data_IF_959613229743
#
_entry.id   IF_959613229743
#
_cell.length_a   1.000
_cell.length_b   1.000
_cell.length_c   1.000
_cell.angle_alpha   90.00
_cell.angle_beta   90.00
_cell.angle_gamma   90.00
#
_symmetry.space_group_name_H-M   'P 1'
#
loop_
_entity.id
_entity.type
_entity.pdbx_description
1 polymer ?
#
# COMPACT_ATOMS: atom_id res chain seq x y z
N UNK A 1 12.45 3.50 -8.68
CA UNK A 1 11.99 4.16 -7.72
C UNK A 1 11.84 6.03 -8.11
N UNK A 2 12.99 6.36 -8.45
CA UNK A 2 12.98 7.54 -8.16
C UNK A 2 12.50 8.50 -9.38
N UNK A 3 12.11 7.74 -10.80
CA UNK A 3 11.31 8.14 -12.10
C UNK A 3 9.70 8.09 -11.81
N UNK A 4 9.53 7.12 -10.90
CA UNK A 4 7.80 6.88 -10.16
C UNK A 4 7.53 7.98 -9.86
N UNK A 5 5.73 8.20 -10.21
CA UNK A 5 4.79 9.62 -9.92
C UNK A 5 4.51 9.27 -8.79
N UNK A 6 4.31 7.94 -8.54
CA UNK A 6 3.61 7.22 -7.47
C UNK A 6 4.18 5.45 -7.13
N UNK A 7 3.85 5.00 -6.11
CA UNK A 7 4.65 3.97 -5.33
C UNK A 7 2.92 2.75 -5.22
N UNK A 8 2.70 2.00 -5.83
CA UNK A 8 1.98 1.26 -4.97
C UNK A 8 2.62 0.00 -4.21
N UNK A 9 2.40 -0.59 -2.76
CA UNK A 9 2.80 -1.71 -2.41
C UNK A 9 2.22 -2.96 -1.69
N UNK A 10 1.96 -3.95 -2.08
CA UNK A 10 1.26 -5.02 -1.57
C UNK A 10 1.89 -5.53 -1.05
N UNK A 11 1.81 -6.19 -0.07
CA UNK A 11 2.13 -7.44 1.48
C UNK A 11 1.47 -8.15 2.13
N UNK A 12 1.80 -9.35 1.80
CA UNK A 12 1.17 -9.98 3.30
C UNK A 12 1.66 -9.97 4.58
N UNK A 13 1.21 -10.54 6.08
CA UNK A 13 1.61 -10.44 7.07
C UNK A 13 2.40 -11.64 7.34
N UNK A 14 3.27 -11.50 7.92
CA UNK A 14 4.16 -12.42 8.60
C UNK A 14 4.33 -11.92 10.40
N UNK A 15 4.12 -12.92 10.95
CA UNK A 15 3.93 -12.75 12.42
C UNK A 15 3.36 -10.89 12.66
N UNK A 16 2.45 -10.96 12.48
CA UNK A 16 1.79 -10.21 12.91
C UNK A 16 2.87 -8.65 12.12
N UNK A 17 3.18 -8.61 11.26
CA UNK A 17 4.20 -7.82 10.60
C UNK A 17 4.48 -7.68 9.01
N UNK A 18 5.50 -6.97 8.40
CA UNK A 18 5.66 -7.19 6.92
C UNK A 18 6.44 -8.08 6.76
N UNK A 19 7.12 -8.49 5.69
CA UNK A 19 8.56 -9.53 5.44
C UNK A 19 9.57 -8.67 5.59
N UNK A 20 10.12 -9.17 6.23
CA UNK A 20 11.57 -8.35 6.12
C UNK A 20 12.48 -8.66 5.11
N UNK A 21 12.29 -8.79 3.88
CA UNK A 21 12.26 -8.75 2.81
C UNK A 21 11.88 -7.31 2.07
N UNK A 22 10.74 -7.00 2.59
CA UNK A 22 10.14 -5.85 2.32
C UNK A 22 10.77 -4.68 3.32
N UNK A 23 10.62 -4.70 4.61
CA UNK A 23 11.61 -3.99 5.87
C UNK A 23 12.81 -3.68 5.23
N UNK A 24 13.73 -4.51 4.61
CA UNK A 24 15.22 -4.39 3.93
C UNK A 24 15.00 -3.66 2.77
N UNK A 25 14.34 -3.38 2.27
CA UNK A 25 13.55 -2.59 0.75
C UNK A 25 13.66 -1.34 1.54
N UNK A 26 12.60 -0.95 2.34
CA UNK A 26 12.29 0.37 2.90
C UNK A 26 13.24 0.72 3.48
N UNK A 27 14.64 0.34 4.26
CA UNK A 27 15.62 0.55 4.72
C UNK A 27 16.66 1.49 3.90
N UNK A 28 16.80 0.76 2.79
CA UNK A 28 17.98 1.05 1.59
C UNK A 28 17.27 2.36 1.63
N UNK A 29 15.44 2.60 1.02
CA UNK A 29 15.08 3.58 0.75
C UNK A 29 14.63 4.92 1.76
N UNK A 30 15.05 4.56 3.09
CA UNK A 30 15.31 5.76 4.14
C UNK A 30 16.66 6.64 3.50
N UNK A 31 17.88 5.89 3.20
CA UNK A 31 18.52 6.75 2.76
C UNK A 31 18.99 7.55 1.83
N UNK A 32 17.93 7.14 0.52
CA UNK A 32 17.82 7.86 -0.50
C UNK A 32 17.02 8.86 -0.64
N UNK A 33 16.03 8.69 0.04
CA UNK A 33 14.45 9.74 -0.27
C UNK A 33 14.03 9.72 -0.74
N UNK A 34 14.12 8.47 -1.68
CA UNK A 34 13.32 8.39 -2.52
C UNK A 34 11.55 8.68 -2.74
N UNK A 35 11.48 8.24 -1.24
CA UNK A 35 9.85 8.46 -1.06
C UNK A 35 9.27 9.53 -0.16
N UNK A 36 9.94 10.42 -0.24
CA UNK A 36 10.14 11.48 0.74
C UNK A 36 8.94 12.42 -0.33
N UNK A 37 7.72 12.61 -0.04
CA UNK A 37 6.64 13.07 -0.58
C UNK A 37 6.17 12.24 -1.75
N UNK A 38 6.49 11.35 -2.17
CA UNK A 38 5.63 10.47 -3.22
C UNK A 38 4.52 9.87 -2.36
N UNK A 39 3.71 9.78 -3.74
CA UNK A 39 2.26 9.37 -3.40
C UNK A 39 2.45 7.55 -3.36
N UNK A 40 1.80 7.14 -2.02
CA UNK A 40 2.24 5.88 -2.13
C UNK A 40 0.66 5.17 -1.83
N UNK A 41 0.61 4.23 -2.25
CA UNK A 41 -0.99 3.24 -1.40
C UNK A 41 -0.45 2.10 -1.29
N UNK A 42 -1.50 1.86 -0.03
CA UNK A 42 -0.43 0.47 0.73
C UNK A 42 -1.72 -0.67 0.40
N UNK A 43 -1.49 -2.07 0.59
CA UNK A 43 -2.44 -2.98 0.55
C UNK A 43 -1.77 -4.11 0.71
N UNK A 44 -2.60 -4.42 1.78
CA UNK A 44 -2.52 -6.31 2.57
C UNK A 44 -3.48 -6.83 2.31
N UNK A 45 -3.31 -7.77 2.07
CA UNK A 45 -3.82 -9.59 1.70
C UNK A 45 -3.86 -10.67 2.61
N UNK A 46 -4.59 -11.11 3.35
CA UNK A 46 -4.67 -12.32 4.22
C UNK A 46 -5.59 -13.35 3.65
N UNK A 47 -5.51 -14.66 4.05
CA UNK A 47 -6.56 -15.44 4.18
C UNK A 47 -7.30 -15.37 4.90
N UNK A 48 -7.05 -14.48 6.46
CA UNK A 48 -7.84 -14.53 7.51
C UNK A 48 -8.76 -13.64 7.27
N UNK A 49 -9.33 -13.07 8.28
CA UNK A 49 -10.60 -12.57 8.60
C UNK A 49 -10.01 -10.74 9.06
N UNK A 50 -8.71 -10.43 9.36
CA UNK A 50 -7.78 -9.22 9.59
C UNK A 50 -7.64 -8.83 8.56
N UNK A 51 -7.66 -9.87 7.64
CA UNK A 51 -6.64 -8.87 5.46
C UNK A 51 -5.48 -8.54 6.08
N UNK A 52 -4.39 -9.05 6.98
CA UNK A 52 -3.42 -8.32 7.13
C UNK A 52 -3.36 -6.70 8.18
N UNK A 53 -4.36 -6.65 8.59
CA UNK A 53 -4.27 -4.72 9.20
C UNK A 53 -3.51 -4.30 10.16
N UNK A 54 -2.72 -5.58 10.67
CA UNK A 54 -1.17 -5.34 11.73
C UNK A 54 -0.81 -4.85 10.95
N UNK A 55 -0.03 -5.65 9.88
CA UNK A 55 0.94 -5.44 9.14
C UNK A 55 1.29 -4.43 7.97
N UNK A 56 -0.34 -4.21 7.67
CA UNK A 56 -0.86 -2.65 6.82
C UNK A 56 -0.47 -1.77 7.76
N UNK A 57 -0.98 -1.43 9.14
CA UNK A 57 -0.10 -0.60 9.97
C UNK A 57 0.64 -0.37 10.16
N UNK A 58 1.95 -1.47 10.27
CA UNK A 58 2.71 -1.17 10.42
C UNK A 58 3.70 -0.86 9.39
N UNK A 59 3.38 -1.43 8.41
CA UNK A 59 3.53 -0.78 7.23
C UNK A 59 3.64 1.18 7.02
N UNK A 60 1.91 1.53 7.05
CA UNK A 60 1.86 2.98 7.10
C UNK A 60 2.68 3.64 7.94
N UNK A 61 2.52 3.32 8.93
CA UNK A 61 3.66 4.01 10.19
C UNK A 61 4.98 4.30 9.88
N UNK A 62 5.60 3.32 9.23
CA UNK A 62 6.58 3.33 8.18
C UNK A 62 6.83 4.16 7.20
N UNK A 63 6.36 4.13 6.27
CA UNK A 63 5.91 4.78 5.38
C UNK A 63 5.81 6.80 5.38
N UNK A 64 5.04 7.08 6.72
CA UNK A 64 4.76 8.40 7.03
C UNK A 64 6.08 8.82 7.84
N UNK A 65 6.92 7.95 8.49
CA UNK A 65 8.46 8.36 9.24
C UNK A 65 8.90 8.99 7.97
N UNK A 66 9.16 7.84 6.87
CA UNK A 66 9.96 8.09 5.57
C UNK A 66 9.68 9.45 4.88
N UNK A 67 8.21 10.01 5.22
CA UNK A 67 7.66 11.57 4.37
C UNK A 67 6.87 10.92 3.48
N UNK A 68 6.07 9.64 3.26
CA UNK A 68 5.73 9.24 2.19
C UNK A 68 4.04 10.12 2.03
N UNK A 69 3.59 10.72 1.42
CA UNK A 69 2.24 10.93 1.06
C UNK A 69 1.16 9.86 1.14
N UNK A 70 1.00 9.52 1.79
CA UNK A 70 -0.26 7.89 2.25
C UNK A 70 -1.25 8.45 3.12
N UNK A 71 -2.46 9.08 2.59
CA UNK A 71 -3.42 9.46 3.00
C UNK A 71 -4.43 7.76 3.31
N UNK A 72 -5.32 8.07 4.46
CA UNK A 72 -6.29 6.76 5.01
C UNK A 72 -6.62 6.12 3.69
N UNK A 73 -7.18 6.97 2.43
CA UNK A 73 -8.35 6.69 1.33
C UNK A 73 -7.24 5.41 0.67
N UNK A 74 -5.97 5.56 0.77
CA UNK A 74 -4.94 4.75 -0.05
C UNK A 74 -4.19 3.54 0.75
N UNK A 75 -5.18 3.38 1.35
CA UNK A 75 -4.57 2.16 2.72
C UNK A 75 -6.20 1.07 2.49
N UNK A 76 -5.90 -0.43 2.01
CA UNK A 76 -6.64 -1.11 1.84
C UNK A 76 -6.19 -2.14 2.03
N UNK A 77 -6.99 -3.09 3.21
CA UNK A 77 -7.16 -4.85 4.17
C UNK A 77 -7.74 -5.43 3.07
N UNK A 78 -7.12 -6.48 2.35
CA UNK A 78 -8.33 -7.54 1.88
C UNK A 78 -8.04 -8.89 2.74
N UNK A 79 -9.45 -8.71 3.57
CA UNK A 79 -9.49 -10.13 4.46
C UNK A 79 -9.89 -11.49 3.17
N UNK A 80 -9.95 -12.72 3.49
CA UNK A 80 -10.38 -13.92 2.89
C UNK A 80 -9.73 -14.12 1.92
N UNK A 81 -8.86 -13.26 0.98
CA UNK A 81 -8.41 -13.42 -0.37
C UNK A 81 -8.01 -14.72 -0.83
N UNK A 82 -8.29 -15.81 -0.28
CA UNK A 82 -8.07 -17.29 -0.96
C UNK A 82 -9.56 -17.29 -1.85
N UNK A 83 -10.59 -17.01 -0.97
CA UNK A 83 -11.74 -16.73 -1.37
C UNK A 83 -12.19 -16.22 -2.34
N UNK A 84 -12.07 -14.73 -2.38
CA UNK A 84 -11.90 -13.75 -3.45
C UNK A 84 -11.23 -13.54 -4.46
N UNK A 85 -10.76 -14.64 -4.89
CA UNK A 85 -9.92 -15.13 -5.74
C UNK A 85 -11.01 -16.23 -6.64
N UNK A 86 -10.73 -15.90 -8.15
CA UNK A 86 -11.56 -16.31 -9.01
C UNK A 86 -11.23 -17.07 -10.22
N UNK A 87 -11.57 -17.80 -10.58
CA UNK A 87 -10.75 -17.98 -11.91
C UNK A 87 -10.90 -17.07 -13.33
N UNK A 88 -11.86 -15.92 -12.80
CA UNK A 88 -11.43 -14.29 -13.72
C UNK A 88 -11.50 -13.59 -13.09
N UNK A 89 -10.52 -13.47 -11.72
CA UNK A 89 -9.98 -12.48 -10.77
C UNK A 89 -10.65 -12.30 -9.44
N UNK A 90 -10.28 -11.21 -9.05
CA UNK A 90 -10.99 -11.04 -7.66
C UNK A 90 -12.26 -10.88 -7.83
N UNK A 91 -13.11 -11.12 -6.60
CA UNK A 91 -14.61 -10.61 -6.75
C UNK A 91 -14.80 -8.88 -6.40
N UNK A 92 -16.48 -9.54 -7.01
CA UNK A 92 -16.52 -7.59 -7.38
C UNK A 92 -16.86 -6.23 -6.48
N UNK A 93 -16.71 -7.16 -4.82
CA UNK A 93 -16.76 -6.03 -4.12
C UNK A 93 -14.89 -5.48 -3.80
N UNK A 94 -13.71 -6.79 -3.87
CA UNK A 94 -12.64 -6.53 -4.03
C UNK A 94 -12.11 -5.36 -5.05
N UNK A 95 -12.87 -5.69 -6.57
CA UNK A 95 -12.67 -5.01 -7.83
C UNK A 95 -13.02 -3.25 -7.46
N UNK A 96 -14.13 -3.10 -6.95
CA UNK A 96 -14.81 -1.83 -6.28
C UNK A 96 -13.61 -1.45 -5.34
N UNK A 97 -13.31 -1.57 -4.59
CA UNK A 97 -12.29 -1.49 -3.41
C UNK A 97 -10.88 -1.35 -4.01
N UNK A 98 -10.29 -1.52 -4.97
CA UNK A 98 -9.72 -1.42 -5.57
C UNK A 98 -9.49 -0.18 -6.34
N UNK A 99 -10.41 -0.39 -7.15
CA UNK A 99 -10.80 1.28 -8.14
C UNK A 99 -11.02 1.82 -7.20
N UNK A 100 -11.40 2.04 -5.68
CA UNK A 100 -11.34 3.37 -5.16
C UNK A 100 -10.16 4.09 -4.75
N UNK A 101 -9.16 2.66 -4.44
CA UNK A 101 -7.95 2.91 -4.05
C UNK A 101 -7.45 3.74 -5.58
N UNK A 102 -7.47 3.15 -6.03
CA UNK A 102 -6.30 3.78 -7.98
C UNK A 102 -6.80 5.12 -8.01
N UNK A 103 -8.43 5.98 -7.21
CA UNK A 103 -8.91 6.90 -7.90
C UNK A 103 -8.20 7.62 -6.69
N UNK A 104 -8.32 7.25 -5.72
CA UNK A 104 -7.70 8.16 -4.56
C UNK A 104 -6.52 8.58 -4.93
N UNK A 105 -5.37 7.57 -5.46
CA UNK A 105 -3.77 7.33 -5.86
C UNK A 105 -3.86 8.75 -6.53
N UNK A 106 -4.51 8.67 -8.00
CA UNK A 106 -4.42 9.75 -8.57
C UNK A 106 -4.86 10.91 -8.11
N UNK A 107 -5.62 11.04 -7.26
CA UNK A 107 -5.81 12.53 -6.56
C UNK A 107 -5.01 12.73 -6.08
N UNK A 108 -3.97 11.87 -5.35
CA UNK A 108 -3.06 12.30 -4.66
C UNK A 108 -1.89 12.66 -5.51
N UNK A 109 -1.73 12.35 -6.55
CA UNK A 109 -0.49 12.12 -7.67
C UNK A 109 -0.61 13.64 -8.36
N UNK A 110 -2.18 13.99 -8.55
CA UNK A 110 -2.40 15.35 -8.80
C UNK A 110 -2.08 16.93 -8.10
N UNK A 111 -3.04 16.21 -6.79
CA UNK A 111 -2.04 17.40 -5.65
C UNK A 111 -0.26 17.46 -5.43
N UNK A 112 -0.24 16.64 -6.08
CA UNK A 112 1.70 16.17 -5.47
C UNK A 112 2.04 17.27 -6.61
N UNK A 113 1.38 17.01 -7.90
CA UNK A 113 1.84 17.78 -8.93
C UNK A 113 1.77 19.40 -9.15
N UNK A 114 0.72 19.47 -8.25
CA UNK A 114 -0.01 21.04 -8.39
C UNK A 114 0.66 21.41 -7.02
N UNK A 115 1.16 20.86 -6.37
CA UNK A 115 2.30 21.38 -4.76
C UNK A 115 3.33 21.72 -5.64
N UNK A 116 3.93 21.02 -6.55
CA UNK A 116 5.47 21.27 -6.95
C UNK A 116 5.83 22.50 -7.84
#
# INVERSE_FOLDING_TARGET
MAGARAVIICTPEYASGIPGTLKNALDWLVSSGELVNKPVAAISASPGQGGGSIALASLAGTLRIMTAALPEDCLLSIPFVSKKLTAQGTDEETNVQLKELMIALQCNITQASMAS
#
